data_IF_792667754802
#
_entry.id   IF_792667754802
#
_cell.length_a   1.000
_cell.length_b   1.000
_cell.length_c   1.000
_cell.angle_alpha   90.00
_cell.angle_beta   90.00
_cell.angle_gamma   90.00
#
_symmetry.space_group_name_H-M   'P 1'
#
loop_
_entity.id
_entity.type
_entity.pdbx_description
1 polymer ?
#
# COMPACT_ATOMS: atom_id res chain seq x y z
N UNK A 1 -12.18 1.30 10.93
CA UNK A 1 -11.99 1.82 9.87
C UNK A 1 -10.57 1.75 9.13
N UNK A 2 -9.88 0.97 9.74
CA UNK A 2 -8.55 0.56 9.58
C UNK A 2 -8.19 -0.96 8.58
N UNK A 3 -9.47 -1.43 8.78
CA UNK A 3 -9.51 -2.81 8.06
C UNK A 3 -9.02 -2.95 6.48
N UNK A 4 -7.50 -3.92 6.15
CA UNK A 4 -7.14 -3.67 4.75
C UNK A 4 -6.52 -2.47 4.67
N UNK A 5 -5.96 -1.60 5.65
CA UNK A 5 -4.86 -0.17 5.17
C UNK A 5 -3.85 -0.89 6.07
N UNK A 6 -3.05 -0.46 5.67
CA UNK A 6 -1.20 -0.02 6.36
C UNK A 6 -0.37 1.29 6.30
N UNK A 7 -0.98 1.92 7.12
CA UNK A 7 -0.29 3.26 6.81
C UNK A 7 0.82 3.86 7.89
N UNK A 8 1.34 4.51 7.23
CA UNK A 8 2.60 5.01 8.83
C UNK A 8 1.92 5.80 9.88
N UNK A 9 2.49 5.64 11.05
CA UNK A 9 2.13 6.48 11.94
C UNK A 9 1.71 7.95 12.18
N UNK A 10 2.20 8.26 11.17
CA UNK A 10 2.44 9.83 10.96
C UNK A 10 0.95 10.02 9.89
N UNK A 11 0.50 9.09 8.86
CA UNK A 11 -0.94 8.97 8.29
C UNK A 11 -2.08 8.68 9.03
N UNK A 12 -2.19 8.67 10.33
CA UNK A 12 -3.14 8.34 10.66
C UNK A 12 -3.58 9.59 11.21
N UNK A 13 -4.96 9.75 11.37
CA UNK A 13 -5.79 10.25 11.86
C UNK A 13 -5.47 10.69 13.50
N UNK A 14 -5.87 11.87 14.04
CA UNK A 14 -5.73 12.33 15.58
C UNK A 14 -6.25 11.06 16.73
N UNK A 15 -7.67 10.99 16.42
CA UNK A 15 -8.65 10.34 16.68
C UNK A 15 -7.79 8.83 17.03
N UNK A 16 -7.62 8.52 15.79
CA UNK A 16 -6.93 7.20 15.54
C UNK A 16 -5.50 6.82 16.30
N UNK A 17 -4.65 7.43 16.14
CA UNK A 17 -3.61 7.47 17.00
C UNK A 17 -3.79 7.81 18.56
N UNK A 18 -5.01 8.52 18.68
CA UNK A 18 -4.60 9.01 20.66
C UNK A 18 -5.28 7.56 20.85
N UNK A 19 -6.51 6.60 19.86
CA UNK A 19 -6.98 4.91 20.83
C UNK A 19 -5.94 4.21 20.21
N UNK A 20 -4.80 4.49 19.29
CA UNK A 20 -3.90 3.47 19.54
C UNK A 20 -3.64 1.85 20.07
N UNK A 21 -3.79 2.32 21.76
CA UNK A 21 -3.14 1.21 22.37
C UNK A 21 -4.22 0.60 22.29
N UNK A 22 -5.24 1.35 22.50
CA UNK A 22 -6.87 0.60 23.05
C UNK A 22 -7.09 -0.54 21.36
N UNK A 23 -6.85 0.01 20.24
CA UNK A 23 -7.28 -0.56 19.31
C UNK A 23 -5.85 -1.80 19.24
N UNK A 24 -4.69 -1.80 19.26
CA UNK A 24 -4.03 -3.28 19.73
C UNK A 24 -4.59 -3.87 20.43
N UNK A 25 -4.71 -3.47 21.70
CA UNK A 25 -5.40 -4.46 22.68
C UNK A 25 -6.61 -5.22 22.45
N UNK A 26 -7.60 -4.64 21.64
CA UNK A 26 -8.80 -5.59 21.48
C UNK A 26 -8.52 -6.34 19.92
N UNK A 27 -6.84 -6.47 19.07
CA UNK A 27 -6.59 -7.19 17.98
C UNK A 27 -7.19 -6.74 17.11
N UNK A 28 -7.47 -5.35 17.05
CA UNK A 28 -7.86 -4.67 15.84
C UNK A 28 -6.71 -4.17 14.28
N UNK A 29 -5.70 -3.58 15.16
CA UNK A 29 -4.33 -3.39 14.57
C UNK A 29 -3.30 -4.05 15.36
N UNK A 30 -2.33 -4.46 14.10
CA UNK A 30 -0.96 -4.09 14.89
C UNK A 30 0.47 -2.93 14.06
N UNK A 31 1.33 -2.84 15.37
CA UNK A 31 2.37 -2.45 14.87
C UNK A 31 3.26 -2.90 14.00
N UNK A 32 4.51 -2.74 13.19
CA UNK A 32 5.26 -3.67 12.35
C UNK A 32 6.18 -2.40 12.13
N UNK A 33 7.22 -3.03 11.92
CA UNK A 33 8.87 -2.18 11.60
C UNK A 33 8.11 -2.07 9.94
N UNK A 34 8.81 -0.50 9.58
CA UNK A 34 8.64 -0.10 8.00
C UNK A 34 9.52 -0.84 7.26
N UNK A 35 10.55 -1.44 7.80
CA UNK A 35 11.96 -2.10 6.68
C UNK A 35 12.63 -2.59 7.67
N UNK A 36 12.06 -4.31 7.12
CA UNK A 36 12.89 -5.10 8.45
C UNK A 36 14.43 -5.56 7.58
N UNK A 37 15.54 -5.39 8.07
CA UNK A 37 16.79 -6.08 7.91
C UNK A 37 16.44 -7.85 8.53
N UNK A 38 16.52 -8.86 7.87
CA UNK A 38 17.26 -10.15 8.21
C UNK A 38 18.31 -10.43 7.29
N UNK A 39 19.14 -11.13 7.87
CA UNK A 39 20.47 -11.38 7.27
C UNK A 39 21.03 -10.46 6.11
N UNK A 40 21.41 -9.25 6.37
CA UNK A 40 21.78 -8.32 5.97
C UNK A 40 20.92 -8.02 4.73
N UNK A 41 19.71 -8.37 4.05
CA UNK A 41 19.02 -8.45 3.30
C UNK A 41 17.69 -7.25 3.76
N UNK A 42 17.24 -6.39 2.97
CA UNK A 42 16.36 -4.89 3.35
C UNK A 42 14.82 -5.89 2.55
N UNK A 43 13.77 -5.83 3.48
CA UNK A 43 12.76 -5.66 3.33
C UNK A 43 11.93 -4.86 3.73
N UNK A 44 11.05 -3.94 3.28
CA UNK A 44 9.76 -3.65 2.94
C UNK A 44 8.46 -3.86 3.67
N UNK A 45 8.25 -3.66 4.62
CA UNK A 45 6.65 -4.33 5.21
C UNK A 45 5.71 -3.21 4.01
N UNK A 46 5.85 -2.44 3.98
CA UNK A 46 4.82 -1.32 2.85
C UNK A 46 4.25 -2.32 1.87
N UNK A 47 4.80 -2.22 0.95
CA UNK A 47 5.10 -2.62 -0.60
C UNK A 47 5.65 -4.05 -0.47
N UNK A 48 6.37 -4.42 -0.13
CA UNK A 48 6.65 -5.50 -0.16
C UNK A 48 8.24 -6.06 -1.07
N UNK A 49 8.71 -5.04 -1.48
CA UNK A 49 10.09 -4.69 -1.74
C UNK A 49 10.98 -5.18 -1.16
N UNK A 50 11.77 -6.01 -2.31
CA UNK A 50 13.07 -6.48 -1.76
C UNK A 50 14.24 -6.77 -2.92
N UNK A 51 14.12 -6.15 -3.39
CA UNK A 51 15.76 -5.66 -3.96
C UNK A 51 16.15 -4.45 -3.83
N UNK A 52 17.04 -5.37 -3.48
CA UNK A 52 18.40 -4.42 -2.63
C UNK A 52 18.96 -2.56 -3.33
N UNK A 53 18.90 -2.64 -4.32
CA UNK A 53 19.22 -1.53 -5.06
C UNK A 53 18.55 -0.26 -4.83
N UNK A 54 17.11 -0.90 -4.69
CA UNK A 54 15.86 0.20 -4.26
C UNK A 54 15.81 0.51 -2.52
N UNK A 55 16.97 0.14 -2.23
CA UNK A 55 16.69 0.47 -0.25
C UNK A 55 18.19 1.85 -0.71
N UNK A 56 18.11 2.69 0.22
CA UNK A 56 19.43 3.57 0.83
C UNK A 56 19.26 4.20 2.24
N UNK A 57 20.39 4.09 2.96
CA UNK A 57 20.61 4.38 3.97
C UNK A 57 20.90 5.88 4.41
N UNK A 58 20.56 6.65 5.23
CA UNK A 58 21.07 8.33 5.99
C UNK A 58 20.63 8.15 7.14
N UNK A 59 21.74 9.78 7.88
CA UNK A 59 21.31 9.75 9.18
C UNK A 59 20.33 10.53 9.53
N UNK A 60 19.51 9.56 10.06
CA UNK A 60 18.39 9.65 10.15
C UNK A 60 17.60 10.53 11.81
N UNK A 61 17.21 11.55 11.28
CA UNK A 61 16.76 12.78 12.31
C UNK A 61 15.72 11.88 13.24
N UNK A 62 14.74 11.16 13.26
CA UNK A 62 13.92 10.81 13.81
C UNK A 62 14.47 9.90 14.85
N UNK A 63 15.57 8.84 14.69
CA UNK A 63 16.02 7.95 15.28
C UNK A 63 17.44 8.34 15.34
N UNK A 64 18.13 9.22 15.32
CA UNK A 64 19.58 10.08 15.22
C UNK A 64 20.52 8.74 15.10
N UNK A 65 20.23 7.75 14.10
CA UNK A 65 20.90 6.25 13.42
C UNK A 65 21.14 6.43 12.03
N UNK A 66 22.19 5.84 11.53
CA UNK A 66 22.06 5.45 10.21
C UNK A 66 20.72 4.58 9.95
N UNK A 67 19.91 4.75 8.99
CA UNK A 67 18.43 4.38 8.97
C UNK A 67 18.55 3.99 7.21
N UNK A 68 17.97 2.76 6.87
CA UNK A 68 17.40 2.56 5.81
C UNK A 68 16.13 2.52 5.34
N UNK A 69 15.84 3.21 4.15
CA UNK A 69 14.57 3.06 3.74
C UNK A 69 13.87 2.54 2.01
N UNK A 70 13.07 2.58 1.89
CA UNK A 70 12.77 1.73 0.67
C UNK A 70 12.18 2.97 -0.72
N UNK A 71 12.95 3.19 -1.63
CA UNK A 71 13.08 4.49 -2.37
C UNK A 71 11.39 3.75 -3.27
N UNK A 72 11.28 2.69 -3.43
CA UNK A 72 9.50 2.57 -3.84
C UNK A 72 8.62 3.03 -3.11
N UNK A 73 8.71 3.68 -2.04
CA UNK A 73 7.48 3.89 -1.17
C UNK A 73 8.20 5.45 -0.87
N UNK A 74 8.99 6.29 -1.36
CA UNK A 74 9.27 7.58 -1.18
C UNK A 74 7.75 8.72 -1.68
N UNK A 75 6.98 8.23 -2.95
CA UNK A 75 5.82 9.43 -3.08
C UNK A 75 5.17 9.16 -2.39
N UNK A 76 4.65 8.25 -1.39
CA UNK A 76 3.77 7.67 -0.97
C UNK A 76 3.94 7.74 0.58
N UNK A 77 5.30 8.48 0.97
CA UNK A 77 5.50 8.40 2.60
C UNK A 77 6.87 7.51 2.69
N UNK A 78 7.50 8.21 2.87
CA UNK A 78 9.09 7.72 2.92
C UNK A 78 9.19 6.42 4.26
N UNK A 79 9.17 4.69 3.87
CA UNK A 79 9.26 3.76 5.07
C UNK A 79 10.40 3.57 4.91
N UNK A 80 10.75 3.82 6.46
CA UNK A 80 12.28 3.73 6.70
C UNK A 80 12.12 2.81 7.62
N UNK A 81 13.21 2.01 7.94
CA UNK A 81 13.46 1.13 9.08
C UNK A 81 13.20 1.02 10.63
N UNK A 82 13.43 2.41 11.08
CA UNK A 82 12.50 3.37 12.43
C UNK A 82 10.95 3.19 12.05
N UNK A 83 10.38 3.58 10.94
CA UNK A 83 9.27 3.94 11.17
C UNK A 83 8.34 2.95 11.05
N UNK A 84 7.43 3.14 12.22
CA UNK A 84 5.92 2.12 12.31
C UNK A 84 5.09 2.17 11.14
N UNK A 85 4.50 1.02 11.00
CA UNK A 85 3.41 0.93 9.87
C UNK A 85 2.54 0.67 11.09
N UNK A 86 1.20 1.05 10.80
CA UNK A 86 -0.24 0.52 11.69
C UNK A 86 -0.75 -0.14 10.58
N UNK A 87 -0.96 -1.43 10.99
CA UNK A 87 -1.39 -2.76 9.79
C UNK A 87 -3.30 -2.62 10.55
N UNK A 88 -4.22 -2.58 9.95
CA UNK A 88 -5.57 -2.93 9.86
C UNK A 88 -5.52 -4.61 10.06
N UNK A 89 -5.90 -5.46 11.12
CA UNK A 89 -6.01 -6.68 11.09
C UNK A 89 -7.09 -7.12 11.54
N UNK A 90 -8.02 -6.41 12.02
CA UNK A 90 -9.55 -6.64 12.17
C UNK A 90 -10.47 -7.64 10.71
N UNK A 91 -10.59 -8.73 11.42
CA UNK A 91 -11.40 -9.54 10.43
C UNK A 91 -12.49 -8.26 9.86
N UNK A 92 -12.93 -8.12 8.26
CA UNK A 92 -14.20 -7.76 7.86
C UNK A 92 -14.91 -8.44 8.06
N UNK A 93 -15.79 -8.63 8.93
CA UNK A 93 -17.00 -9.37 8.84
C UNK A 93 -17.88 -8.71 7.90
N UNK A 94 -17.79 -9.16 6.28
CA UNK A 94 -18.46 -9.14 5.12
C UNK A 94 -18.71 -10.46 4.17
N UNK A 95 -19.99 -9.94 3.88
CA UNK A 95 -20.74 -11.55 3.16
C UNK A 95 -19.37 -11.67 1.69
N UNK A 96 -18.95 -12.61 1.54
CA UNK A 96 -18.31 -13.15 0.76
C UNK A 96 -19.09 -12.70 -0.71
N UNK A 97 -18.77 -11.86 -1.13
CA UNK A 97 -19.48 -12.30 -2.52
C UNK A 97 -18.57 -12.96 -3.52
N UNK A 98 -19.38 -13.99 -4.09
CA UNK A 98 -19.01 -15.15 -4.58
C UNK A 98 -18.55 -14.74 -5.98
N UNK A 99 -18.96 -13.33 -6.56
CA UNK A 99 -18.44 -12.87 -7.90
C UNK A 99 -18.53 -11.34 -7.67
N UNK A 100 -17.37 -11.17 -7.38
CA UNK A 100 -17.27 -9.50 -6.85
C UNK A 100 -16.80 -9.02 -7.76
N UNK A 101 -16.58 -9.53 -9.09
CA UNK A 101 -16.35 -8.71 -9.84
C UNK A 101 -17.21 -8.97 -11.79
N UNK A 102 -18.46 -8.09 -10.45
CA UNK A 102 -19.82 -8.68 -11.61
C UNK A 102 -20.46 -6.82 -11.72
N UNK A 103 -19.92 -6.65 -13.02
CA UNK A 103 -20.35 -4.70 -13.08
C UNK A 103 -21.63 -5.23 -14.19
N UNK A 104 -22.68 -4.75 -13.63
CA UNK A 104 -24.22 -5.15 -13.92
C UNK A 104 -24.35 -3.03 -14.70
N UNK A 105 -23.07 -2.67 -14.86
CA UNK A 105 -23.66 -0.94 -15.93
C UNK A 105 -23.71 -1.28 -17.29
N UNK A 106 -23.81 -0.49 -18.05
CA UNK A 106 -23.60 -0.07 -19.11
C UNK A 106 -21.84 0.75 -19.47
N UNK A 107 -21.61 0.48 -20.62
CA UNK A 107 -20.67 1.51 -20.80
C UNK A 107 -21.13 2.75 -21.49
N UNK A 108 -20.36 4.11 -20.70
CA UNK A 108 -20.41 5.59 -21.77
C UNK A 108 -19.87 5.12 -22.76
N UNK A 109 -20.17 6.19 -23.92
CA UNK A 109 -19.77 6.39 -25.21
C UNK A 109 -18.49 6.31 -25.19
N UNK A 110 -17.88 6.69 -24.37
CA UNK A 110 -16.27 7.04 -24.29
C UNK A 110 -15.68 5.56 -23.70
N UNK A 111 -16.28 4.85 -22.61
CA UNK A 111 -15.56 3.80 -21.80
C UNK A 111 -15.81 2.55 -23.02
N UNK A 112 -17.16 2.70 -23.83
CA UNK A 112 -17.08 1.69 -24.97
C UNK A 112 -16.15 1.52 -26.27
N UNK A 113 -15.72 3.20 -26.40
CA UNK A 113 -14.64 3.15 -27.56
C UNK A 113 -12.98 2.30 -26.83
N UNK A 114 -12.89 3.41 -25.57
CA UNK A 114 -12.09 2.82 -24.86
C UNK A 114 -11.91 1.30 -24.61
N UNK A 115 -12.64 0.62 -24.41
CA UNK A 115 -12.63 -0.63 -24.15
C UNK A 115 -12.57 -1.58 -25.59
N UNK A 116 -13.13 -1.10 -26.89
CA UNK A 116 -13.02 -1.65 -27.83
C UNK A 116 -11.56 -1.75 -28.10
N UNK A 117 -10.98 -0.26 -28.05
CA UNK A 117 -10.00 0.02 -28.56
C UNK A 117 -8.94 -0.81 -27.88
N UNK A 118 -8.59 -1.17 -26.46
CA UNK A 118 -7.92 -2.18 -25.72
C UNK A 118 -8.12 -3.19 -26.48
N UNK A 119 -9.43 -3.54 -26.46
CA UNK A 119 -9.22 -4.89 -27.02
C UNK A 119 -8.91 -5.61 -28.15
N UNK A 120 -8.78 -4.50 -29.63
CA UNK A 120 -7.99 -4.54 -30.38
C UNK A 120 -6.68 -4.35 -30.36
N UNK A 121 -6.44 -3.91 -29.75
CA UNK A 121 -4.70 -3.22 -29.44
C UNK A 121 -3.92 -4.47 -28.46
N UNK A 122 -4.52 -5.26 -28.03
CA UNK A 122 -4.01 -6.79 -27.31
C UNK A 122 -4.16 -7.68 -28.31
N UNK A 123 -5.36 -7.94 -29.12
CA UNK A 123 -4.51 -8.91 -30.39
C UNK A 123 -4.13 -8.63 -31.57
N UNK A 124 -3.83 -6.85 -31.22
CA UNK A 124 -2.73 -6.99 -32.77
C UNK A 124 -1.20 -6.91 -32.07
N UNK A 125 -1.07 -6.72 -30.84
CA UNK A 125 -0.20 -6.61 -29.48
C UNK A 125 0.92 -5.64 -30.15
N UNK A 126 -0.29 -4.46 -29.91
CA UNK A 126 0.68 -3.04 -30.06
C UNK A 126 -0.03 -2.30 -28.73
N UNK A 127 1.18 -1.26 -28.78
CA UNK A 127 0.97 0.05 -27.59
C UNK A 127 -0.77 0.27 -27.92
N UNK A 128 -1.24 0.68 -26.70
CA UNK A 128 -2.60 1.50 -26.53
C UNK A 128 -2.45 2.44 -25.28
N UNK A 129 -2.92 3.82 -25.59
CA UNK A 129 -3.42 4.67 -24.69
C UNK A 129 -4.51 4.95 -24.42
N UNK A 130 -4.70 4.75 -22.76
CA UNK A 130 -6.23 5.20 -22.47
C UNK A 130 -5.90 6.54 -21.52
N UNK A 131 -7.11 7.04 -21.62
CA UNK A 131 -6.79 8.38 -20.77
C UNK A 131 -8.24 8.04 -20.13
N UNK A 132 -8.57 8.12 -18.90
CA UNK A 132 -9.27 8.20 -18.40
C UNK A 132 -9.61 9.78 -17.11
N UNK A 133 -9.97 10.54 -17.85
CA UNK A 133 -10.26 11.71 -16.69
C UNK A 133 -11.87 12.05 -16.14
#
# INVERSE_FOLDING_TARGET
MLSGKQLLLEELSTDVRDNLDDLKKKGEVVCVQGVKNKASTYMCQRCGNIAQRLFSSFLCKRCSKVCTYCRKCITMGRVSECAVLVRGIAEKKGEMDVNPLQWKGNLSTGQELAAQGVMEAVKQKESFFIWAV
#
